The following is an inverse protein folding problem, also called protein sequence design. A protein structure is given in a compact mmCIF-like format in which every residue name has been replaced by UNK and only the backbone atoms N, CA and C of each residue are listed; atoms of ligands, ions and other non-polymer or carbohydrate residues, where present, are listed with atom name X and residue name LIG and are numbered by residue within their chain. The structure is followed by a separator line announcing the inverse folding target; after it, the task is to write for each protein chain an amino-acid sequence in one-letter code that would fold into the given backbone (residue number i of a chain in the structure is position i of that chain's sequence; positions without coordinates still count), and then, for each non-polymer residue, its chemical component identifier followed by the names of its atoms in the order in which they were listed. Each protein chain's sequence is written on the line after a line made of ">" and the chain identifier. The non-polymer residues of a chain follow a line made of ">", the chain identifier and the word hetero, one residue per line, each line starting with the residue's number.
data_IF_794725477238
#
_entry.id   IF_794725477238
#
_cell.length_a   1.000
_cell.length_b   1.000
_cell.length_c   1.000
_cell.angle_alpha   90.00
_cell.angle_beta   90.00
_cell.angle_gamma   90.00
#
_symmetry.space_group_name_H-M   'P 1'
#
loop_
_entity.id
_entity.type
_entity.pdbx_description
1 polymer ?
#
# COMPACT_ATOMS: atom_id res chain seq x y z
N UNK A 1 -11.38 16.56 -21.37
CA UNK A 1 -9.94 16.54 -21.53
C UNK A 1 -9.21 17.60 -20.10
N UNK A 2 -9.04 17.71 -19.37
CA UNK A 2 -9.01 18.75 -18.23
C UNK A 2 -7.35 18.12 -17.92
N UNK A 3 -6.73 18.91 -18.26
CA UNK A 3 -5.47 20.05 -17.90
C UNK A 3 -5.18 19.86 -16.52
N UNK A 4 -4.03 18.50 -16.50
CA UNK A 4 -3.38 18.76 -15.05
C UNK A 4 -1.56 18.88 -15.48
N UNK A 5 -1.60 18.88 -16.50
CA UNK A 5 0.24 19.06 -16.67
C UNK A 5 0.11 20.82 -17.74
N UNK A 6 -0.14 21.34 -17.69
CA UNK A 6 0.00 22.84 -17.99
C UNK A 6 0.21 23.92 -16.84
N UNK A 7 1.39 24.06 -17.11
CA UNK A 7 2.42 24.53 -15.70
C UNK A 7 3.65 23.68 -14.97
N UNK A 8 4.11 23.12 -15.33
CA UNK A 8 5.38 22.84 -14.71
C UNK A 8 6.79 23.84 -15.54
N UNK A 9 6.23 24.80 -14.80
CA UNK A 9 6.90 26.24 -14.65
C UNK A 9 8.58 25.70 -14.00
N UNK A 10 10.08 25.29 -14.33
CA UNK A 10 10.95 24.70 -13.44
C UNK A 10 11.02 25.97 -12.79
N UNK A 11 10.75 25.95 -11.47
CA UNK A 11 11.30 26.42 -10.44
C UNK A 11 13.05 26.43 -10.48
N UNK A 12 13.66 27.20 -10.12
CA UNK A 12 15.32 27.07 -10.25
C UNK A 12 14.82 26.82 -8.25
N UNK A 13 15.77 25.35 -8.40
CA UNK A 13 16.49 24.81 -7.33
C UNK A 13 17.03 26.46 -6.32
N UNK A 14 16.53 27.39 -5.25
CA UNK A 14 17.54 28.20 -5.05
C UNK A 14 18.62 27.21 -3.45
N UNK A 15 19.67 27.76 -2.97
CA UNK A 15 20.33 27.35 -2.27
C UNK A 15 19.13 26.29 -1.11
N UNK A 16 18.13 27.28 -0.37
CA UNK A 16 17.50 26.67 0.43
C UNK A 16 16.66 25.90 0.26
N UNK A 17 16.01 25.55 -0.71
CA UNK A 17 15.26 24.08 -1.36
C UNK A 17 16.42 23.13 -0.98
N UNK A 18 17.60 23.08 -1.05
CA UNK A 18 18.47 22.27 -0.54
C UNK A 18 18.42 21.51 0.72
N UNK A 19 17.51 22.02 1.63
CA UNK A 19 17.78 21.64 3.22
C UNK A 19 16.51 19.99 2.60
N UNK A 20 16.87 19.53 2.11
CA UNK A 20 16.10 18.15 2.62
C UNK A 20 16.93 17.50 3.71
N UNK A 21 16.64 17.43 4.94
CA UNK A 21 15.96 16.60 6.06
C UNK A 21 15.44 14.93 5.92
N UNK A 22 16.38 14.53 5.47
CA UNK A 22 16.01 12.74 5.88
C UNK A 22 15.10 12.51 7.12
N UNK A 23 14.32 12.62 7.62
CA UNK A 23 13.60 12.86 9.04
C UNK A 23 12.71 10.75 8.88
N UNK A 24 12.95 10.21 7.41
CA UNK A 24 12.85 8.75 7.59
C UNK A 24 11.05 8.75 7.19
N UNK A 25 10.48 7.01 7.76
CA UNK A 25 9.09 6.94 7.77
C UNK A 25 9.19 6.07 8.79
N UNK A 26 7.34 6.13 9.53
CA UNK A 26 7.28 4.59 9.89
C UNK A 26 7.55 2.93 9.77
N UNK A 27 8.39 3.23 8.65
CA UNK A 27 9.29 2.26 7.67
C UNK A 27 10.53 1.75 7.66
N UNK A 28 10.83 2.83 7.39
CA UNK A 28 12.65 3.26 7.70
C UNK A 28 13.10 4.60 8.27
N UNK A 29 14.27 4.99 9.01
CA UNK A 29 14.56 6.13 9.80
C UNK A 29 15.04 7.02 8.63
N UNK A 30 15.74 6.42 7.88
CA UNK A 30 15.99 7.02 6.29
C UNK A 30 15.77 6.48 4.82
N UNK A 31 15.45 7.48 3.83
CA UNK A 31 14.70 7.24 2.88
C UNK A 31 15.62 6.47 1.86
N UNK A 32 17.35 6.71 1.68
CA UNK A 32 18.28 6.22 1.12
C UNK A 32 18.44 4.81 1.68
N UNK A 33 18.12 4.25 2.22
CA UNK A 33 18.11 3.12 2.97
C UNK A 33 16.78 2.11 3.03
N UNK A 34 15.77 2.50 2.71
CA UNK A 34 14.69 2.10 2.61
C UNK A 34 14.32 0.93 2.16
N UNK A 35 13.84 -0.31 3.10
CA UNK A 35 13.52 -1.36 2.54
C UNK A 35 12.28 -1.75 1.17
N UNK A 36 11.54 -0.53 1.38
CA UNK A 36 10.44 -0.82 0.44
C UNK A 36 10.44 -0.22 -0.41
N UNK A 37 10.07 -0.96 -1.63
CA UNK A 37 10.29 -0.83 -2.52
C UNK A 37 9.66 0.39 -3.48
N UNK A 38 8.43 0.55 -3.31
CA UNK A 38 8.13 2.38 -3.91
C UNK A 38 8.14 2.88 -2.37
N UNK A 39 8.45 4.79 -2.19
CA UNK A 39 8.33 5.06 -1.52
C UNK A 39 6.43 5.35 -0.65
N UNK A 40 6.02 5.36 0.63
CA UNK A 40 4.50 5.27 0.95
C UNK A 40 4.08 6.95 1.11
N UNK A 41 4.95 7.52 0.46
CA UNK A 41 4.27 8.86 0.15
C UNK A 41 4.54 9.47 -1.52
N UNK A 42 5.05 8.16 -2.36
CA UNK A 42 4.94 8.13 -3.44
C UNK A 42 3.45 7.75 -4.01
N UNK A 43 3.11 6.78 -3.47
CA UNK A 43 1.91 5.71 -3.55
C UNK A 43 1.38 5.28 -2.23
N UNK A 44 0.35 6.39 -1.80
CA UNK A 44 -0.13 6.41 -0.59
C UNK A 44 -1.35 4.88 -0.55
N UNK A 45 -1.88 4.70 -2.03
CA UNK A 45 -2.87 3.85 -2.02
C UNK A 45 -2.38 2.60 -2.01
N UNK A 46 -1.43 2.25 -3.21
CA UNK A 46 -0.56 0.65 -2.79
C UNK A 46 -0.55 0.33 -1.25
N UNK A 47 0.25 1.07 -0.42
CA UNK A 47 0.24 0.70 1.05
C UNK A 47 -0.96 0.50 1.78
N UNK A 48 -1.91 1.84 1.42
CA UNK A 48 -3.35 0.89 2.21
C UNK A 48 -3.75 -0.02 1.72
N UNK A 49 -3.64 -0.41 0.36
CA UNK A 49 -4.16 -1.56 -0.53
C UNK A 49 -3.35 -2.71 0.22
N UNK A 50 -2.02 -3.05 0.29
CA UNK A 50 -0.76 -3.44 0.70
C UNK A 50 -1.31 -4.27 1.93
N UNK A 51 -1.81 -3.53 2.64
CA UNK A 51 -2.10 -3.72 4.39
C UNK A 51 -3.70 -4.14 4.38
N UNK A 52 -4.12 -3.50 3.78
CA UNK A 52 -5.48 -4.13 4.00
C UNK A 52 -5.84 -5.83 3.47
N UNK A 53 -5.13 -5.84 2.49
CA UNK A 53 -4.88 -7.60 1.55
C UNK A 53 -4.48 -8.43 2.95
N UNK A 54 -3.16 -8.12 3.18
CA UNK A 54 -2.77 -8.50 4.44
C UNK A 54 -3.26 -9.06 5.52
N UNK A 55 -3.63 -7.78 5.91
CA UNK A 55 -4.91 -8.26 7.02
C UNK A 55 -6.01 -8.96 6.96
N UNK A 56 -6.68 -8.79 5.39
CA UNK A 56 -7.80 -10.05 5.32
C UNK A 56 -7.14 -10.90 5.06
N UNK A 57 -5.97 -11.40 4.18
CA UNK A 57 -5.10 -12.44 4.68
C UNK A 57 -5.38 -13.45 5.86
N UNK A 58 -4.98 -12.89 6.62
CA UNK A 58 -4.76 -13.29 7.98
C UNK A 58 -6.15 -12.96 8.87
N UNK A 59 -7.08 -12.63 8.50
CA UNK A 59 -8.90 -12.87 9.03
C UNK A 59 -9.13 -14.23 8.44
N UNK A 60 -8.72 -14.07 7.35
CA UNK A 60 -9.27 -15.24 6.57
C UNK A 60 -8.40 -16.91 7.29
N UNK A 61 -7.36 -16.82 7.54
CA UNK A 61 -7.06 -17.93 8.07
C UNK A 61 -7.19 -17.89 9.28
N UNK A 62 -7.31 -16.88 10.49
CA UNK A 62 -7.85 -17.31 11.53
C UNK A 62 -9.39 -17.81 11.53
N UNK A 63 -10.05 -17.21 11.01
CA UNK A 63 -11.21 -17.74 10.35
C UNK A 63 -11.56 -18.76 10.20
N UNK A 64 -10.46 -19.73 8.87
CA UNK A 64 -10.33 -21.65 8.58
C UNK A 64 -9.66 -22.10 9.95
N UNK A 65 -8.67 -21.64 11.05
CA UNK A 65 -8.87 -22.35 12.16
C UNK A 65 -10.33 -22.54 12.95
N UNK A 66 -11.17 -22.21 12.87
CA UNK A 66 -12.20 -21.87 13.60
C UNK A 66 -13.02 -20.35 14.56
N UNK A 67 -11.68 -19.60 14.46
CA UNK A 67 -12.55 -18.37 15.22
C UNK A 67 -13.45 -17.57 14.36
N UNK A 68 -14.55 -17.64 15.93
CA UNK A 68 -15.60 -16.93 15.27
C UNK A 68 -15.28 -15.53 15.09
N UNK A 69 -16.34 -15.01 14.37
CA UNK A 69 -16.46 -13.48 13.23
C UNK A 69 -16.44 -12.63 14.95
N UNK A 70 -17.08 -12.55 15.65
CA UNK A 70 -17.15 -11.48 17.05
C UNK A 70 -15.52 -11.74 17.55
N UNK A 71 -14.95 -13.07 17.70
CA UNK A 71 -13.08 -13.13 18.51
C UNK A 71 -12.51 -12.60 17.11
N UNK A 72 -12.55 -12.56 15.88
CA UNK A 72 -11.78 -11.57 14.84
C UNK A 72 -12.29 -10.09 15.15
N UNK A 73 -12.99 -9.64 14.93
CA UNK A 73 -13.24 -8.53 15.51
C UNK A 73 -12.76 -7.79 16.78
N UNK A 74 -12.72 -8.65 17.72
CA UNK A 74 -11.85 -8.12 18.48
C UNK A 74 -10.54 -7.78 18.48
N UNK A 75 -9.75 -9.06 17.84
CA UNK A 75 -8.31 -9.58 17.64
C UNK A 75 -7.67 -8.52 16.66
N UNK A 76 -8.28 -7.64 15.75
CA UNK A 76 -8.49 -6.70 14.80
C UNK A 76 -8.66 -5.44 14.63
N UNK A 77 -8.97 -5.80 15.77
CA UNK A 77 -10.13 -3.83 16.31
C UNK A 77 -10.59 -3.24 14.81
N UNK A 78 -11.31 -4.52 14.13
CA UNK A 78 -12.66 -3.80 13.25
C UNK A 78 -13.42 -4.35 13.50
N UNK A 79 -14.43 -3.66 12.98
CA UNK A 79 -16.14 -3.93 13.16
C UNK A 79 -16.12 -5.28 12.63
N UNK A 80 -17.46 -5.83 12.80
CA UNK A 80 -18.03 -7.00 12.29
C UNK A 80 -18.33 -7.11 10.61
N UNK A 81 -18.48 -5.76 10.42
CA UNK A 81 -19.36 -5.82 8.98
C UNK A 81 -17.71 -6.29 8.34
N UNK A 82 -16.49 -5.42 8.62
CA UNK A 82 -15.28 -5.67 8.05
C UNK A 82 -15.22 -7.01 8.11
N UNK A 83 -14.90 -8.02 9.11
CA UNK A 83 -14.20 -9.06 8.69
C UNK A 83 -14.99 -9.46 7.87
N UNK A 84 -16.87 -9.89 8.13
CA UNK A 84 -17.50 -10.58 7.13
C UNK A 84 -17.30 -10.24 5.39
N UNK A 85 -16.65 -9.11 4.80
CA UNK A 85 -16.18 -8.23 4.13
C UNK A 85 -15.19 -9.32 3.61
N UNK A 86 -14.13 -9.23 4.67
CA UNK A 86 -12.93 -9.65 4.35
C UNK A 86 -13.10 -11.42 3.89
N UNK A 87 -13.97 -12.01 4.46
CA UNK A 87 -14.43 -13.66 4.35
C UNK A 87 -14.83 -13.41 2.94
N UNK A 88 -15.84 -12.73 2.11
CA UNK A 88 -16.18 -12.51 1.00
C UNK A 88 -15.51 -12.38 0.20
N UNK A 89 -14.58 -11.55 0.21
CA UNK A 89 -13.72 -11.48 -0.98
C UNK A 89 -12.43 -12.55 -0.85
N UNK A 90 -12.12 -13.38 0.18
CA UNK A 90 -11.43 -14.04 0.10
C UNK A 90 -11.83 -15.93 -0.76
N UNK A 91 -12.82 -16.14 -0.35
CA UNK A 91 -13.55 -16.46 -1.20
C UNK A 91 -13.62 -16.66 -3.06
N UNK A 92 -13.22 -15.46 -3.36
CA UNK A 92 -13.49 -15.29 -4.99
C UNK A 92 -11.88 -14.91 -5.17
N UNK A 93 -10.56 -15.12 -4.73
CA UNK A 93 -9.37 -14.66 -4.92
C UNK A 93 -8.14 -15.62 -4.15
N UNK A 94 -8.11 -16.74 -5.36
CA UNK A 94 -6.11 -16.98 -4.75
C UNK A 94 -5.48 -16.25 -5.83
N UNK A 95 -4.91 -15.10 -4.98
CA UNK A 95 -3.65 -14.69 -5.18
C UNK A 95 -2.93 -14.44 -4.03
N UNK A 96 -1.56 -15.77 -4.79
CA UNK A 96 -0.29 -15.73 -3.80
C UNK A 96 0.04 -14.61 -3.98
N UNK A 97 0.21 -14.16 -2.60
CA UNK A 97 1.54 -13.52 -2.31
C UNK A 97 2.75 -13.44 -2.14
N UNK A 98 3.05 -14.54 -3.15
CA UNK A 98 4.66 -14.59 -3.32
C UNK A 98 5.50 -13.31 -3.59
N UNK A 99 6.45 -12.96 -2.66
CA UNK A 99 6.93 -11.61 -2.74
C UNK A 99 7.96 -10.96 -4.15
N UNK A 100 7.89 -12.35 -4.88
CA UNK A 100 8.73 -12.16 -6.16
C UNK A 100 7.84 -11.67 -7.18
N UNK A 101 6.76 -11.19 -7.06
CA UNK A 101 5.71 -10.35 -7.93
C UNK A 101 5.45 -9.23 -7.52
N UNK A 102 5.95 -8.49 -6.32
CA UNK A 102 5.94 -7.45 -6.13
C UNK A 102 6.37 -6.31 -6.94
N UNK A 103 7.55 -7.09 -7.25
CA UNK A 103 8.62 -5.84 -8.53
C UNK A 103 7.96 -5.74 -9.26
N UNK A 104 7.31 -6.70 -9.82
CA UNK A 104 6.85 -7.00 -11.73
C UNK A 104 5.18 -5.89 -11.26
N UNK A 105 4.58 -5.36 -10.28
CA UNK A 105 3.65 -5.14 -10.04
C UNK A 105 4.16 -3.87 -9.89
N UNK A 106 5.28 -3.61 -9.08
CA UNK A 106 5.78 -2.07 -9.37
C UNK A 106 5.81 -1.28 -10.73
N UNK A 107 6.89 -2.23 -11.44
CA UNK A 107 7.28 -1.96 -13.21
C UNK A 107 5.80 -2.00 -13.83
N UNK A 108 4.54 -2.22 -13.68
CA UNK A 108 3.81 -1.94 -13.77
C UNK A 108 2.72 -0.54 -14.26
N UNK A 109 2.76 -0.66 -12.85
CA UNK A 109 2.32 0.81 -12.43
C UNK A 109 2.87 1.95 -12.85
N UNK A 110 4.45 1.89 -12.51
CA UNK A 110 5.30 2.96 -13.79
C UNK A 110 4.83 3.19 -15.36
N UNK A 111 5.09 1.85 -15.31
CA UNK A 111 4.60 1.94 -17.16
C UNK A 111 3.23 2.33 -17.42
N UNK A 112 2.20 2.26 -17.03
CA UNK A 112 0.93 2.75 -17.32
C UNK A 112 0.90 4.20 -17.02
N UNK A 113 1.66 5.14 -15.92
CA UNK A 113 2.07 6.39 -15.89
C UNK A 113 2.46 7.28 -16.62
N UNK A 114 3.47 6.27 -18.26
CA UNK A 114 4.28 6.98 -18.86
C UNK A 114 3.19 6.94 -20.58
N UNK A 115 2.23 6.31 -20.53
CA UNK A 115 1.32 6.41 -21.75
C UNK A 115 -0.50 7.28 -21.89
N UNK A 116 0.28 8.38 -20.93
CA UNK A 116 -0.94 10.08 -21.41
C UNK A 116 -0.06 10.70 -22.15
#
# INVERSE_FOLDING_TARGET
>A
MTSYYKNLQTRELTSDDSNYFDTGCKYSASCLNCPLPICVYDDPDFFKNLIKKNRNKNIFQDYERGMSVKDLSLKYEVSIRTIQRALKFSKSSELHLDDKNISQKIYKKFNYSSNS
#
